data_IF_256848220660
#
_entry.id   IF_256848220660
#
_cell.length_a   1.000
_cell.length_b   1.000
_cell.length_c   1.000
_cell.angle_alpha   90.00
_cell.angle_beta   90.00
_cell.angle_gamma   90.00
#
_symmetry.space_group_name_H-M   'P 1'
#
loop_
_entity.id
_entity.type
_entity.pdbx_description
1 polymer ?
#
# COMPACT_ATOMS: atom_id res chain seq x y z
N UNK A 1 -9.78 -12.34 -7.78
CA UNK A 1 -11.17 -12.13 -8.68
C UNK A 1 -12.02 -11.64 -7.36
N UNK A 2 -11.98 -10.77 -6.05
CA UNK A 2 -13.05 -10.52 -5.20
C UNK A 2 -13.74 -8.95 -5.32
N UNK A 3 -13.23 -8.57 -6.17
CA UNK A 3 -13.77 -7.19 -6.48
C UNK A 3 -14.63 -6.95 -7.60
N UNK A 4 -14.62 -7.94 -8.72
CA UNK A 4 -16.24 -7.93 -9.28
C UNK A 4 -17.51 -7.77 -9.90
N UNK A 5 -17.13 -8.40 -8.30
CA UNK A 5 -19.07 -8.61 -7.85
C UNK A 5 -19.61 -7.00 -6.90
N UNK A 6 -18.47 -6.40 -6.54
CA UNK A 6 -19.60 -5.23 -5.73
C UNK A 6 -19.45 -4.19 -6.69
N UNK A 7 -20.71 -3.20 -6.60
CA UNK A 7 -21.14 -2.44 -6.63
C UNK A 7 -20.16 -1.12 -6.92
N UNK A 8 -20.48 -0.47 -8.43
CA UNK A 8 -19.62 0.25 -8.46
C UNK A 8 -19.05 1.50 -7.69
N UNK A 9 -19.98 1.96 -7.04
CA UNK A 9 -18.85 3.18 -5.75
C UNK A 9 -18.35 2.17 -4.78
N UNK A 10 -18.23 1.23 -4.89
CA UNK A 10 -17.49 0.08 -3.94
C UNK A 10 -16.18 0.12 -4.47
N UNK A 11 -15.61 -0.08 -5.93
CA UNK A 11 -14.70 -0.05 -6.56
C UNK A 11 -14.07 1.10 -5.98
N UNK A 12 -14.01 2.24 -5.95
CA UNK A 12 -13.15 3.42 -5.62
C UNK A 12 -12.43 4.08 -4.26
N UNK A 13 -11.31 3.93 -4.71
CA UNK A 13 -10.70 3.75 -3.27
C UNK A 13 -9.80 5.54 -2.90
N UNK A 14 -9.27 5.48 -1.78
CA UNK A 14 -8.83 6.61 -1.36
C UNK A 14 -7.80 6.53 -1.36
N UNK A 15 -6.66 7.06 -2.24
CA UNK A 15 -5.27 7.16 -2.97
C UNK A 15 -4.55 8.27 -2.18
N UNK A 16 -3.61 7.71 -1.36
CA UNK A 16 -2.92 8.96 -0.45
C UNK A 16 -1.27 9.23 -0.52
N UNK A 17 -1.33 9.31 -2.04
CA UNK A 17 0.51 9.73 -2.23
C UNK A 17 0.91 11.38 -2.29
N UNK A 18 -0.19 11.97 -2.02
CA UNK A 18 0.23 13.17 -1.59
C UNK A 18 0.57 13.30 0.26
N UNK A 19 0.01 12.57 0.50
CA UNK A 19 0.14 12.51 2.03
C UNK A 19 1.53 12.58 2.92
N UNK A 20 2.38 13.29 3.54
CA UNK A 20 3.65 13.71 3.55
C UNK A 20 4.85 13.79 2.86
N UNK A 21 3.98 14.24 1.19
CA UNK A 21 4.75 14.57 -0.04
C UNK A 21 5.48 16.19 0.03
N UNK A 22 6.57 16.59 0.64
CA UNK A 22 6.62 18.17 1.21
C UNK A 22 7.13 18.27 -0.94
N UNK A 23 7.80 17.80 -1.56
CA UNK A 23 8.07 17.85 -2.77
C UNK A 23 7.04 18.71 -4.21
N UNK A 24 6.27 17.47 -4.27
CA UNK A 24 5.40 17.77 -5.35
C UNK A 24 4.31 18.08 -5.07
N UNK A 25 4.09 18.33 -3.61
CA UNK A 25 2.23 18.86 -2.94
C UNK A 25 2.39 19.98 -1.76
N UNK A 26 3.76 20.05 -1.11
CA UNK A 26 4.16 21.09 0.01
C UNK A 26 3.30 20.93 0.64
N UNK A 27 3.10 19.32 1.13
CA UNK A 27 3.05 18.93 2.69
C UNK A 27 3.47 19.58 3.80
N UNK A 28 2.24 20.01 4.41
CA UNK A 28 2.71 20.60 5.74
C UNK A 28 2.12 19.71 7.62
N UNK A 29 2.73 19.44 8.38
CA UNK A 29 2.34 18.77 9.20
C UNK A 29 1.10 19.56 9.70
N UNK A 30 0.13 20.86 9.35
CA UNK A 30 -0.73 21.58 9.79
C UNK A 30 -1.80 20.93 8.85
N UNK A 31 -1.35 20.37 7.57
CA UNK A 31 -2.37 19.48 6.77
C UNK A 31 -2.83 18.43 7.07
N UNK A 32 -2.86 18.02 8.66
CA UNK A 32 -2.75 16.86 8.89
C UNK A 32 -4.49 16.71 9.32
N UNK A 33 -5.03 17.66 10.17
CA UNK A 33 -6.48 17.56 9.97
C UNK A 33 -7.15 17.84 8.87
N UNK A 34 -6.98 18.61 7.87
CA UNK A 34 -7.31 18.49 6.61
C UNK A 34 -7.51 16.95 5.92
N UNK A 35 -6.77 16.33 6.03
CA UNK A 35 -6.21 15.23 6.03
C UNK A 35 -7.17 14.22 6.13
N UNK A 36 -7.39 14.21 7.73
CA UNK A 36 -8.01 13.64 8.94
C UNK A 36 -9.81 13.51 8.18
N UNK A 37 -10.18 14.97 8.12
CA UNK A 37 -11.30 15.22 6.98
C UNK A 37 -11.80 14.69 5.69
N UNK A 38 -10.65 14.68 5.34
CA UNK A 38 -10.73 13.66 3.82
C UNK A 38 -10.91 12.51 3.80
N UNK A 39 -10.62 11.89 4.90
CA UNK A 39 -10.58 10.52 5.19
C UNK A 39 -11.83 10.23 6.09
N UNK A 40 -12.35 11.10 7.15
CA UNK A 40 -13.88 11.07 7.22
C UNK A 40 -14.67 10.75 6.19
N UNK A 41 -14.56 11.84 5.54
CA UNK A 41 -15.79 12.18 3.95
C UNK A 41 -15.79 11.16 3.45
N UNK A 42 -14.41 10.27 3.14
CA UNK A 42 -13.91 9.35 2.10
C UNK A 42 -15.10 8.07 2.82
N UNK A 43 -15.19 8.01 4.50
CA UNK A 43 -15.66 6.62 4.49
C UNK A 43 -17.28 7.34 5.04
N UNK A 44 -17.88 8.41 4.95
CA UNK A 44 -18.98 8.69 5.45
C UNK A 44 -19.73 8.12 3.92
N UNK A 45 -19.02 8.58 2.51
CA UNK A 45 -19.63 8.25 1.16
C UNK A 45 -19.14 6.69 1.03
N UNK A 46 -18.64 5.91 1.87
CA UNK A 46 -18.41 4.59 1.47
C UNK A 46 -17.18 4.00 0.59
N UNK A 47 -16.23 4.86 0.46
CA UNK A 47 -15.03 4.84 0.17
C UNK A 47 -14.47 4.18 1.69
N UNK A 48 -14.16 2.71 1.56
CA UNK A 48 -13.93 1.91 2.55
C UNK A 48 -12.26 1.17 2.36
N UNK A 49 -12.02 1.25 0.62
CA UNK A 49 -10.55 1.06 0.26
C UNK A 49 -9.26 2.20 0.40
N UNK A 50 -8.45 1.69 0.96
CA UNK A 50 -7.68 3.37 1.59
C UNK A 50 -6.31 2.57 0.78
N UNK A 51 -5.21 3.21 -0.36
CA UNK A 51 -4.28 2.78 -1.16
C UNK A 51 -3.04 4.10 -0.57
N UNK A 52 -2.44 2.96 -0.31
CA UNK A 52 -0.65 4.33 0.49
C UNK A 52 0.18 2.63 -0.21
N UNK A 53 1.53 3.37 0.40
CA UNK A 53 2.63 2.82 0.49
C UNK A 53 3.62 3.06 1.29
N UNK A 54 4.77 2.00 1.66
CA UNK A 54 5.76 2.71 2.60
C UNK A 54 6.78 3.27 2.07
N UNK A 55 6.50 3.63 0.97
CA UNK A 55 7.77 5.07 -0.06
C UNK A 55 6.94 6.14 0.36
N UNK A 56 5.64 6.26 0.22
CA UNK A 56 5.07 7.45 0.52
C UNK A 56 5.39 8.69 1.89
N UNK A 57 5.25 9.53 0.83
CA UNK A 57 6.12 11.00 2.26
C UNK A 57 7.81 11.28 1.36
N UNK A 58 8.03 12.30 1.65
CA UNK A 58 9.36 12.89 1.44
C UNK A 58 10.76 12.83 2.58
N UNK A 59 12.04 12.47 2.25
CA UNK A 59 12.97 11.92 2.75
C UNK A 59 12.73 11.20 4.54
N UNK A 60 12.73 12.20 5.40
CA UNK A 60 12.69 12.00 6.91
C UNK A 60 11.20 11.45 7.21
N UNK A 61 10.12 11.91 6.01
CA UNK A 61 8.65 11.65 6.25
C UNK A 61 8.88 10.29 5.71
N UNK A 62 9.35 9.36 4.88
CA UNK A 62 9.09 8.02 4.22
C UNK A 62 8.31 7.42 5.12
N UNK A 63 7.30 6.89 4.75
CA UNK A 63 6.07 6.00 5.71
C UNK A 63 5.06 7.51 6.33
N UNK A 64 5.20 8.14 5.92
CA UNK A 64 4.05 9.38 6.83
C UNK A 64 2.58 9.10 6.48
N UNK A 65 2.29 9.18 5.16
CA UNK A 65 1.03 8.72 4.67
C UNK A 65 0.59 7.32 5.48
N UNK A 66 1.01 5.74 6.01
CA UNK A 66 0.91 5.10 6.98
C UNK A 66 0.79 5.38 8.00
N UNK A 67 1.63 6.30 8.50
CA UNK A 67 1.31 6.64 9.61
C UNK A 67 -0.07 7.45 10.08
N UNK A 68 -0.17 8.63 9.45
CA UNK A 68 -1.26 9.20 9.36
C UNK A 68 -2.63 7.98 9.24
N UNK A 69 -2.54 7.44 8.05
CA UNK A 69 -3.35 6.04 8.33
C UNK A 69 -3.77 5.61 9.64
N UNK A 70 -2.79 4.65 10.24
CA UNK A 70 -2.67 4.35 11.41
C UNK A 70 -3.15 5.40 12.57
N UNK A 71 -3.31 6.26 12.72
CA UNK A 71 -3.76 6.88 13.58
C UNK A 71 -4.92 7.71 13.53
N UNK A 72 -5.63 8.06 12.12
CA UNK A 72 -7.20 8.15 12.24
C UNK A 72 -8.06 6.62 12.32
N UNK A 73 -7.29 5.63 11.52
CA UNK A 73 -7.82 4.40 12.09
C UNK A 73 -7.75 4.09 13.77
N UNK A 74 -7.63 4.64 14.57
CA UNK A 74 -7.33 4.24 15.85
C UNK A 74 -8.58 5.05 16.43
N UNK A 75 -8.94 6.38 15.53
CA UNK A 75 -10.27 6.93 16.38
C UNK A 75 -11.33 6.84 15.32
N UNK A 76 -11.35 5.50 14.68
CA UNK A 76 -11.96 4.91 14.07
C UNK A 76 -13.18 4.52 14.83
N UNK A 77 -14.50 4.20 14.59
CA UNK A 77 -15.30 3.24 15.09
C UNK A 77 -15.30 1.87 14.92
N UNK A 78 -15.21 0.47 15.61
CA UNK A 78 -14.99 -0.05 15.15
C UNK A 78 -15.59 -1.35 14.31
N UNK A 79 -17.19 -0.47 14.58
CA UNK A 79 -17.82 -1.26 13.28
C UNK A 79 -17.57 -0.74 11.99
N UNK A 80 -16.92 0.54 11.87
CA UNK A 80 -16.62 1.19 10.86
C UNK A 80 -15.32 0.16 10.06
N UNK A 81 -14.25 0.45 11.02
CA UNK A 81 -12.83 -0.17 10.99
C UNK A 81 -12.98 -1.31 9.92
N UNK A 82 -13.82 -2.32 10.73
CA UNK A 82 -14.29 -3.77 10.20
C UNK A 82 -14.58 -3.80 8.72
N UNK A 83 -15.42 -2.75 8.22
CA UNK A 83 -14.93 -2.84 6.80
C UNK A 83 -13.94 -1.96 5.57
N UNK A 84 -13.29 -1.00 6.42
CA UNK A 84 -12.21 -0.51 5.65
C UNK A 84 -10.69 -1.35 5.56
N UNK A 85 -10.80 -1.64 4.28
CA UNK A 85 -9.10 -2.02 3.38
C UNK A 85 -8.46 -1.67 3.60
N UNK A 86 -7.05 -1.64 3.55
CA UNK A 86 -6.17 -0.69 4.17
C UNK A 86 -4.88 -1.82 2.82
N UNK A 87 -4.58 -0.99 1.72
CA UNK A 87 -3.61 -1.51 0.96
C UNK A 87 -2.55 -0.87 0.42
N UNK A 88 -1.44 -1.61 1.43
CA UNK A 88 0.03 -1.25 1.04
C UNK A 88 0.89 -1.19 -0.17
N UNK A 89 2.06 -0.92 -0.18
CA UNK A 89 2.90 -1.57 -1.48
C UNK A 89 4.14 -1.26 -0.55
N UNK A 90 5.09 -2.00 -1.22
CA UNK A 90 6.53 -2.39 -0.70
C UNK A 90 7.45 -2.12 -1.87
N UNK A 91 8.37 -0.79 -1.89
CA UNK A 91 8.71 -0.69 -2.83
C UNK A 91 10.55 -1.49 -2.59
N UNK A 92 10.22 -1.65 -4.26
CA UNK A 92 11.18 -3.12 -4.95
C UNK A 92 12.84 -1.78 -4.41
N UNK A 93 13.20 -1.30 -3.44
CA UNK A 93 14.81 -0.35 -3.70
C UNK A 93 16.13 -1.83 -3.64
N UNK A 94 17.07 -1.82 -4.41
CA UNK A 94 17.61 -2.29 -5.00
C UNK A 94 18.58 -2.65 -3.69
N UNK A 95 18.63 -2.22 -2.84
CA UNK A 95 19.22 -2.86 -1.66
C UNK A 95 17.88 -4.23 -0.52
N UNK A 96 17.00 -4.09 -1.21
CA UNK A 96 15.51 -4.93 -0.53
C UNK A 96 15.64 -6.62 -1.84
N UNK A 97 16.43 -7.20 -1.29
CA UNK A 97 16.67 -8.35 -2.04
C UNK A 97 16.68 -10.21 -1.63
N UNK A 98 16.54 -10.77 -1.99
CA UNK A 98 16.40 -12.09 -1.47
C UNK A 98 15.41 -12.61 -1.01
N UNK A 99 14.95 -13.83 -0.35
CA UNK A 99 13.76 -14.02 0.40
C UNK A 99 13.36 -13.67 1.43
N UNK A 100 13.79 -12.18 2.34
CA UNK A 100 13.82 -11.23 3.27
C UNK A 100 13.45 -9.77 3.11
N UNK A 101 13.57 -9.31 1.69
CA UNK A 101 14.25 -8.35 1.28
C UNK A 101 12.52 -7.89 1.83
N UNK A 102 11.30 -8.22 2.38
CA UNK A 102 10.03 -7.61 2.51
C UNK A 102 9.49 -7.24 3.93
N UNK A 103 10.59 -8.53 4.40
CA UNK A 103 10.39 -8.98 6.27
C UNK A 103 10.17 -7.23 7.03
N UNK A 104 11.48 -6.53 6.88
CA UNK A 104 11.38 -5.60 7.51
C UNK A 104 10.57 -4.35 7.36
N UNK A 105 10.69 -4.31 5.99
CA UNK A 105 9.79 -3.04 5.49
C UNK A 105 8.19 -3.21 5.84
N UNK A 106 7.87 -4.68 5.79
CA UNK A 106 6.41 -5.30 5.94
C UNK A 106 5.86 -4.97 7.55
N UNK A 107 6.93 -5.51 7.87
CA UNK A 107 6.67 -5.18 9.76
C UNK A 107 6.89 -4.09 10.29
N UNK A 108 7.18 -2.68 9.64
CA UNK A 108 7.11 -1.68 9.73
C UNK A 108 5.91 -0.69 9.11
N UNK A 109 5.32 -1.16 7.83
CA UNK A 109 4.04 -0.29 7.45
C UNK A 109 3.11 -1.22 8.68
N UNK A 110 2.79 -2.69 9.14
CA UNK A 110 1.95 -3.23 9.58
C UNK A 110 2.18 -2.63 11.14
N UNK A 111 3.31 -1.96 11.87
CA UNK A 111 3.38 -1.43 13.14
C UNK A 111 2.36 0.32 12.36
N UNK A 112 3.26 1.10 11.52
CA UNK A 112 2.25 2.21 11.13
C UNK A 112 0.71 2.51 10.60
N UNK A 113 0.33 0.98 10.47
CA UNK A 113 -0.89 1.28 10.19
C UNK A 113 -1.31 0.46 11.32
N UNK A 114 -1.17 0.42 12.58
CA UNK A 114 -1.49 -0.15 13.74
C UNK A 114 -2.66 -1.75 13.39
N UNK A 115 -1.33 -2.33 12.71
CA UNK A 115 -1.79 -3.65 12.42
C UNK A 115 -3.31 -4.00 11.57
N UNK A 116 -4.03 -2.82 11.11
CA UNK A 116 -4.64 -3.10 9.94
C UNK A 116 -4.17 -2.86 8.40
N UNK A 117 -3.79 -4.26 8.09
CA UNK A 117 -2.91 -4.27 6.92
C UNK A 117 -3.71 -5.75 5.94
N UNK A 118 -4.52 -5.53 4.87
CA UNK A 118 -5.84 -5.68 3.91
C UNK A 118 -4.97 -6.76 3.21
N UNK A 119 -4.23 -5.89 1.91
CA UNK A 119 -3.46 -6.01 1.09
C UNK A 119 -1.94 -5.55 0.97
N UNK A 120 -1.08 -6.37 0.34
CA UNK A 120 0.45 -5.67 0.40
C UNK A 120 0.46 -6.22 -1.31
N UNK A 121 1.16 -4.87 -1.50
CA UNK A 121 1.42 -5.26 -3.05
C UNK A 121 2.74 -5.22 -3.35
N UNK A 122 3.58 -5.58 -4.47
CA UNK A 122 5.01 -5.10 -4.93
C UNK A 122 4.73 -3.93 -5.73
N UNK A 123 5.41 -2.38 -5.50
CA UNK A 123 5.01 -1.48 -5.80
C UNK A 123 5.22 -1.13 -7.13
N UNK A 124 6.25 -1.67 -7.79
CA UNK A 124 6.29 -1.39 -9.48
C UNK A 124 7.26 -2.72 -9.51
N UNK A 125 7.02 -3.27 -10.67
CA UNK A 125 8.08 -4.45 -11.26
C UNK A 125 9.82 -4.09 -11.27
N UNK A 126 10.49 -5.29 -11.40
CA UNK A 126 11.90 -4.76 -11.55
C UNK A 126 11.91 -5.91 -13.08
N UNK A 127 11.29 -6.84 -13.15
CA UNK A 127 11.75 -7.83 -13.95
C UNK A 127 12.49 -7.34 -15.40
N UNK A 128 12.13 -6.30 -15.78
CA UNK A 128 13.07 -5.50 -16.86
C UNK A 128 14.45 -5.35 -16.73
N UNK A 129 15.04 -5.09 -15.41
CA UNK A 129 16.63 -4.78 -14.57
C UNK A 129 17.20 -5.74 -13.81
N UNK A 130 15.85 -6.67 -12.98
CA UNK A 130 16.23 -7.47 -12.16
C UNK A 130 15.49 -8.72 -11.82
N UNK A 131 15.04 -9.34 -12.87
CA UNK A 131 14.05 -10.31 -12.55
C UNK A 131 14.17 -11.18 -11.56
N UNK A 132 15.45 -11.58 -10.83
CA UNK A 132 15.51 -12.35 -9.83
C UNK A 132 15.26 -11.26 -8.32
N UNK A 133 15.22 -10.38 -8.53
CA UNK A 133 15.06 -9.46 -7.26
C UNK A 133 13.08 -9.29 -7.16
N UNK A 134 13.04 -9.17 -8.34
CA UNK A 134 11.33 -9.36 -8.24
C UNK A 134 10.59 -10.45 -7.58
N UNK A 135 11.08 -11.52 -8.51
CA UNK A 135 10.78 -13.16 -7.93
C UNK A 135 10.70 -13.64 -6.26
N UNK A 136 12.60 -13.10 -5.97
CA UNK A 136 12.77 -13.23 -4.28
C UNK A 136 11.88 -12.20 -3.70
N UNK A 137 11.34 -11.15 -4.19
CA UNK A 137 10.35 -9.92 -3.21
C UNK A 137 9.05 -11.22 -3.34
N UNK A 138 8.41 -11.63 -3.89
CA UNK A 138 7.03 -12.22 -4.35
C UNK A 138 7.29 -13.21 -3.92
N UNK A 139 7.82 -14.07 -3.85
CA UNK A 139 8.09 -15.38 -2.95
C UNK A 139 7.72 -14.58 -1.64
N UNK A 140 8.67 -14.00 -1.03
CA UNK A 140 8.90 -13.70 0.32
C UNK A 140 7.06 -12.85 0.71
N UNK A 141 7.06 -12.40 0.12
CA UNK A 141 4.95 -12.40 0.50
C UNK A 141 4.59 -13.29 0.13
N UNK A 142 4.65 -14.38 -0.19
CA UNK A 142 3.66 -15.73 0.27
C UNK A 142 4.21 -16.11 1.38
N UNK A 143 5.83 -16.21 1.51
CA UNK A 143 6.27 -16.77 2.77
C UNK A 143 5.50 -16.04 4.47
N UNK A 144 5.50 -14.64 3.97
CA UNK A 144 4.96 -14.05 5.30
C UNK A 144 3.23 -14.47 5.43
N UNK A 145 2.55 -14.68 4.16
CA UNK A 145 1.13 -15.33 4.41
C UNK A 145 1.85 -17.09 5.33
N UNK A 146 2.72 -18.18 4.79
CA UNK A 146 2.39 -19.12 5.28
C UNK A 146 2.97 -19.04 6.91
N UNK A 147 3.88 -17.98 6.98
CA UNK A 147 4.44 -17.51 8.54
C UNK A 147 2.90 -16.95 9.59
N UNK A 148 2.06 -17.01 8.75
CA UNK A 148 0.40 -16.62 9.31
C UNK A 148 0.12 -15.22 9.30
N UNK A 149 0.52 -14.60 8.85
CA UNK A 149 0.22 -12.72 8.51
C UNK A 149 -1.13 -13.09 7.03
N UNK A 150 -1.98 -12.65 8.11
CA UNK A 150 -4.03 -12.41 6.94
C UNK A 150 -3.75 -11.36 5.79
N UNK A 151 -2.90 -11.21 4.76
CA UNK A 151 -3.39 -10.28 4.13
C UNK A 151 -3.66 -10.79 2.70
N UNK A 152 -3.70 -10.02 1.64
CA UNK A 152 -3.96 -10.37 0.26
C UNK A 152 -2.73 -9.67 -0.30
N UNK A 153 -2.03 -10.78 -1.69
CA UNK A 153 -1.09 -10.22 -2.39
C UNK A 153 -1.54 -9.98 -3.18
N UNK A 154 -1.04 -8.66 -3.92
CA UNK A 154 -1.41 -7.60 -4.76
C UNK A 154 0.14 -7.26 -6.02
N UNK A 155 -0.27 -6.51 -6.91
CA UNK A 155 0.61 -6.65 -8.00
C UNK A 155 0.29 -4.90 -8.53
N UNK A 156 1.07 -3.30 -8.25
CA UNK A 156 1.22 -2.36 -8.94
C UNK A 156 2.08 -1.92 -9.92
N UNK A 157 1.72 -1.01 -10.25
CA UNK A 157 2.71 -0.58 -11.41
C UNK A 157 3.25 -1.65 -12.05
N UNK A 158 2.06 -2.59 -12.48
CA UNK A 158 3.30 -3.80 -13.96
C UNK A 158 2.04 -3.68 -15.30
N UNK A 159 2.37 -4.06 -16.00
CA UNK A 159 1.97 -4.07 -17.06
C UNK A 159 2.75 -4.92 -18.05
N UNK A 160 1.31 -6.19 -18.36
CA UNK A 160 2.06 -7.38 -19.35
C UNK A 160 2.54 -7.05 -20.74
N UNK A 161 2.16 -5.76 -21.41
CA UNK A 161 2.90 -4.96 -22.22
C UNK A 161 3.96 -4.53 -22.41
N UNK A 162 4.57 -4.03 -20.97
CA UNK A 162 5.94 -3.43 -21.10
C UNK A 162 6.65 -4.50 -20.16
N UNK A 163 6.28 -6.31 -19.33
CA UNK A 163 7.05 -6.69 -18.41
C UNK A 163 7.02 -7.86 -19.38
N UNK A 164 6.22 -8.57 -20.47
CA UNK A 164 6.54 -9.54 -21.31
C UNK A 164 6.60 -9.34 -22.65
N UNK A 165 8.09 -10.15 -22.83
CA UNK A 165 8.12 -9.99 -24.26
C UNK A 165 7.11 -10.12 -25.14
N UNK A 166 6.72 -9.51 -26.16
CA UNK A 166 5.88 -9.30 -26.81
C UNK A 166 5.95 -10.25 -27.72
N UNK A 167 4.71 -11.08 -28.03
CA UNK A 167 4.61 -12.57 -29.22
C UNK A 167 5.30 -12.17 -30.44
N UNK A 168 5.20 -11.07 -30.67
CA UNK A 168 5.66 -10.14 -32.14
C UNK A 168 7.26 -10.10 -32.36
N UNK A 169 7.81 -9.87 -31.22
CA UNK A 169 9.08 -9.87 -31.38
C UNK A 169 9.95 -11.62 -31.56
#
# INVERSE_FOLDING_TARGET
>A
MLYLNRPVKKRIGLGTWSWGNKLFWNYKSLNDDDLRETYNEALRRGFDLIDTADSYGTGNLQGRSELLIGKFLLNTPSAKKKRIQVATKLAPYPWRIGDRGFNKPFLKSLERLNNKLDIVQLHWSTAKYNPWQELGLLNNLCDLKDEGFDFQIGLSNICLLYTSPSPRD
#
